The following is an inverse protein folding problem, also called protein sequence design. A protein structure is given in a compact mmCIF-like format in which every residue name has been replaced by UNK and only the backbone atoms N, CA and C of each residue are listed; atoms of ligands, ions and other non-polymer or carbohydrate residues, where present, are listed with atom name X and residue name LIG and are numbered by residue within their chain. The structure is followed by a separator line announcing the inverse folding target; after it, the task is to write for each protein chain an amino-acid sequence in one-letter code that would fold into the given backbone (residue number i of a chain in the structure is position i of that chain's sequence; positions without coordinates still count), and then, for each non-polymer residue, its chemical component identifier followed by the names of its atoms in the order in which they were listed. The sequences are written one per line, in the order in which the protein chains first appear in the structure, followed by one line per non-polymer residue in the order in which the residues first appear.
data_IF_207743834618
#
_entry.id   IF_207743834618
#
_cell.length_a   1.000
_cell.length_b   1.000
_cell.length_c   1.000
_cell.angle_alpha   90.00
_cell.angle_beta   90.00
_cell.angle_gamma   90.00
#
_symmetry.space_group_name_H-M   'P 1'
#
loop_
_entity.id
_entity.type
_entity.pdbx_description
1 polymer ?
#
# COMPACT_ATOMS: atom_id res chain seq x y z
N UNK A 1 19.45 7.26 13.09
CA UNK A 1 19.95 8.47 13.15
C UNK A 1 20.44 9.35 12.35
N UNK A 2 20.97 10.60 12.75
CA UNK A 2 20.82 11.92 12.22
C UNK A 2 21.90 11.47 10.94
N UNK A 3 22.65 10.55 10.60
CA UNK A 3 23.41 10.07 9.14
C UNK A 3 22.97 8.49 8.97
N UNK A 4 21.84 8.02 9.00
CA UNK A 4 21.35 7.22 8.31
C UNK A 4 21.12 7.20 7.10
N UNK A 5 22.27 6.44 5.88
CA UNK A 5 21.86 6.23 4.58
C UNK A 5 20.69 6.19 4.21
N UNK A 6 19.45 5.15 4.84
CA UNK A 6 18.54 5.05 4.21
C UNK A 6 18.05 6.37 4.11
N UNK A 7 17.86 7.47 4.58
CA UNK A 7 17.34 8.99 3.99
C UNK A 7 17.91 9.64 3.05
N UNK A 8 18.78 9.30 2.47
CA UNK A 8 19.18 9.90 1.01
C UNK A 8 19.31 8.66 -0.11
N UNK A 9 18.37 10.02 -1.02
CA UNK A 9 18.54 9.13 -2.26
C UNK A 9 20.04 8.90 -3.29
N UNK A 10 20.26 8.10 -4.39
CA UNK A 10 21.97 7.70 -4.70
C UNK A 10 22.68 9.34 -5.16
N UNK A 11 21.49 10.64 -5.30
CA UNK A 11 22.61 12.09 -5.33
C UNK A 11 22.77 12.54 -4.08
N UNK A 12 22.93 12.14 -2.69
CA UNK A 12 22.82 12.48 -1.82
C UNK A 12 21.79 13.81 -0.99
N UNK A 13 20.55 13.33 -1.85
CA UNK A 13 19.51 14.56 -1.38
C UNK A 13 18.51 13.72 -0.29
N UNK A 14 18.45 14.55 0.86
CA UNK A 14 17.66 13.78 1.69
C UNK A 14 16.22 13.10 0.69
N UNK A 15 15.64 12.36 1.00
CA UNK A 15 14.83 11.55 0.54
C UNK A 15 12.72 12.70 0.88
N UNK A 16 12.88 13.12 -0.54
CA UNK A 16 11.22 14.17 0.08
C UNK A 16 10.40 12.88 0.05
N UNK A 17 9.86 13.11 1.11
CA UNK A 17 8.87 12.19 1.84
C UNK A 17 7.44 11.87 0.68
N UNK A 18 7.55 12.99 -0.37
CA UNK A 18 6.73 12.92 -1.41
C UNK A 18 6.83 12.10 -2.37
N UNK A 19 8.05 11.59 -2.65
CA UNK A 19 8.72 10.64 -3.81
C UNK A 19 8.71 9.51 -3.11
N UNK A 20 8.71 9.26 -2.06
CA UNK A 20 8.24 7.92 -1.47
C UNK A 20 7.20 7.07 -1.83
N UNK A 21 6.06 7.77 -2.46
CA UNK A 21 4.79 6.74 -2.20
C UNK A 21 4.49 6.65 -4.05
N UNK A 22 5.69 6.63 -4.66
CA UNK A 22 5.86 6.58 -6.21
C UNK A 22 5.12 7.51 -6.88
N UNK A 23 5.34 8.44 -6.25
CA UNK A 23 4.35 9.74 -6.87
C UNK A 23 3.68 10.56 -6.49
N UNK A 24 2.65 10.12 -5.22
CA UNK A 24 1.37 10.39 -4.65
C UNK A 24 1.80 11.00 -3.78
N UNK A 25 1.00 12.45 -3.25
CA UNK A 25 1.25 13.22 -2.35
C UNK A 25 0.74 12.22 -1.34
N UNK A 26 1.17 12.66 0.21
CA UNK A 26 1.29 11.76 1.21
C UNK A 26 -0.07 12.18 1.85
N UNK A 27 -1.08 12.97 1.44
CA UNK A 27 -2.50 13.52 2.32
C UNK A 27 -3.13 12.49 1.02
N UNK A 28 -3.11 12.54 -0.14
CA UNK A 28 -4.05 11.77 -1.43
C UNK A 28 -3.92 10.50 -0.84
N UNK A 29 -2.76 9.75 -0.60
CA UNK A 29 -2.35 8.87 0.07
C UNK A 29 -3.26 8.28 0.85
N UNK A 30 -3.39 9.15 1.97
CA UNK A 30 -4.24 9.03 3.53
C UNK A 30 -5.66 9.28 2.93
N UNK A 31 -5.91 9.92 2.21
CA UNK A 31 -7.43 9.80 1.60
C UNK A 31 -7.99 8.87 1.10
N UNK A 32 -7.46 8.43 -0.32
CA UNK A 32 -7.58 6.84 -0.56
C UNK A 32 -7.72 5.80 0.61
N UNK A 33 -6.34 5.89 1.19
CA UNK A 33 -6.41 5.03 2.28
C UNK A 33 -7.81 3.88 3.14
N UNK A 34 -8.22 5.85 3.76
CA UNK A 34 -9.47 6.05 4.59
C UNK A 34 -10.32 5.91 3.82
N UNK A 35 -10.48 6.35 2.48
CA UNK A 35 -11.68 5.86 1.41
C UNK A 35 -11.85 3.72 1.22
N UNK A 36 -10.73 3.39 1.14
CA UNK A 36 -10.83 2.30 0.81
C UNK A 36 -11.38 1.08 2.00
N UNK A 37 -10.27 2.26 3.62
CA UNK A 37 -11.29 1.22 4.30
C UNK A 37 -12.43 1.43 4.42
N UNK A 38 -13.19 2.64 4.29
CA UNK A 38 -14.96 2.60 4.43
C UNK A 38 -15.47 1.62 3.52
N UNK A 39 -15.35 1.83 2.28
CA UNK A 39 -15.66 1.17 0.57
C UNK A 39 -15.94 -0.26 1.40
N UNK A 40 -14.25 -0.66 1.89
CA UNK A 40 -14.53 -2.30 2.18
C UNK A 40 -14.82 -2.59 3.50
N UNK A 41 -15.50 -1.69 4.08
CA UNK A 41 -15.70 -1.98 5.50
C UNK A 41 -14.97 -3.07 6.58
N UNK A 42 -13.82 -2.57 6.32
CA UNK A 42 -12.88 -3.29 6.97
C UNK A 42 -11.97 -2.42 7.98
N UNK A 43 -11.37 -2.54 8.95
CA UNK A 43 -10.36 -2.41 10.31
C UNK A 43 -9.67 -2.47 10.15
N UNK A 44 -9.25 -3.66 8.95
CA UNK A 44 -8.02 -4.96 8.68
C UNK A 44 -7.20 -4.22 8.00
N UNK A 45 -7.06 -2.79 7.28
CA UNK A 45 -6.73 -2.40 5.62
C UNK A 45 -5.31 -3.06 5.13
N UNK A 46 -4.39 -3.45 6.35
CA UNK A 46 -3.17 -3.43 6.11
C UNK A 46 -2.99 -5.00 5.36
N UNK A 47 -3.54 -5.87 6.19
CA UNK A 47 -3.47 -7.47 5.88
C UNK A 47 -4.54 -7.45 4.29
N UNK A 48 -5.70 -6.42 4.48
CA UNK A 48 -6.61 -6.98 3.44
C UNK A 48 -5.99 -6.13 1.66
N UNK A 49 -4.62 -5.19 2.06
CA UNK A 49 -3.14 -4.75 1.16
C UNK A 49 -2.88 -5.82 0.67
N UNK A 50 -2.57 -6.31 1.28
CA UNK A 50 -1.22 -7.97 1.58
C UNK A 50 -2.06 -9.07 0.60
N UNK A 51 -3.49 -9.38 1.51
CA UNK A 51 -4.38 -10.44 0.59
C UNK A 51 -4.36 -10.17 -0.70
N UNK A 52 -4.71 -8.79 -0.80
CA UNK A 52 -4.91 -8.23 -2.80
C UNK A 52 -3.59 -8.41 -3.31
N UNK A 53 -2.51 -8.73 -2.86
CA UNK A 53 -1.49 -8.63 -3.45
C UNK A 53 -1.62 -10.07 -3.63
N UNK A 54 -1.83 -11.11 -2.60
CA UNK A 54 -1.25 -12.72 -3.25
C UNK A 54 -2.77 -12.98 -3.87
N UNK A 55 -3.47 -12.55 -4.10
CA UNK A 55 -4.61 -12.85 -5.40
C UNK A 55 -3.70 -13.18 -6.54
N UNK A 56 -3.07 -11.94 -6.78
CA UNK A 56 -2.05 -12.55 -8.12
C UNK A 56 -1.60 -13.81 -8.94
N UNK A 57 -1.72 -14.62 -9.83
CA UNK A 57 -0.96 -15.03 -9.69
C UNK A 57 0.92 -15.48 -10.23
N UNK A 58 1.08 -14.16 -10.70
CA UNK A 58 2.52 -14.09 -10.90
C UNK A 58 3.05 -13.78 -9.80
N UNK A 59 2.39 -13.30 -8.45
CA UNK A 59 2.80 -12.95 -6.56
C UNK A 59 2.89 -15.07 -6.31
N UNK A 60 4.31 -14.84 -6.53
CA UNK A 60 4.71 -16.05 -5.18
C UNK A 60 4.56 -15.60 -3.32
N UNK A 61 5.10 -14.91 -2.80
CA UNK A 61 5.21 -14.10 -2.07
C UNK A 61 5.06 -12.67 -1.57
N UNK A 62 4.89 -12.17 -0.80
CA UNK A 62 4.71 -10.77 0.18
C UNK A 62 6.13 -10.41 0.77
N UNK A 63 6.80 -9.81 1.02
CA UNK A 63 7.99 -9.33 2.09
C UNK A 63 7.19 -7.58 2.92
N UNK A 64 5.87 -7.91 3.86
CA UNK A 64 5.78 -6.78 4.33
C UNK A 64 6.72 -6.22 5.58
N UNK A 65 7.30 -4.92 6.03
CA UNK A 65 8.03 -4.41 6.86
C UNK A 65 7.04 -4.83 8.13
N UNK A 66 7.99 -5.29 9.53
CA UNK A 66 7.33 -4.93 10.71
C UNK A 66 8.29 -4.71 11.71
N UNK A 67 7.76 -3.27 12.30
CA UNK A 67 8.32 -2.54 13.61
C UNK A 67 7.96 -3.25 14.69
N UNK A 68 6.43 -4.38 15.22
CA UNK A 68 6.51 -4.74 16.53
C UNK A 68 6.18 -6.66 16.10
N UNK A 69 6.47 -7.14 16.84
CA UNK A 69 5.87 -9.25 16.44
C UNK A 69 4.66 -9.22 16.58
N UNK A 70 3.51 -8.29 16.91
CA UNK A 70 2.02 -7.71 16.00
C UNK A 70 2.00 -7.82 15.05
N UNK A 71 2.56 -6.80 14.65
CA UNK A 71 2.97 -6.87 12.92
C UNK A 71 2.96 -7.89 12.37
N UNK A 72 4.24 -8.33 12.64
CA UNK A 72 4.28 -9.64 11.81
C UNK A 72 3.33 -11.14 12.31
N UNK A 73 2.69 -10.92 13.26
CA UNK A 73 1.54 -11.84 13.35
C UNK A 73 0.31 -11.71 12.37
N UNK A 74 -0.01 -10.48 12.41
CA UNK A 74 -1.28 -10.00 11.64
C UNK A 74 -0.32 -9.80 9.85
N UNK A 75 0.59 -9.36 9.81
CA UNK A 75 1.04 -9.75 7.97
C UNK A 75 0.72 -10.95 7.73
N UNK A 76 1.27 -12.32 8.65
CA UNK A 76 0.93 -13.47 8.14
C UNK A 76 -0.14 -14.10 8.46
N UNK A 77 -0.93 -13.88 9.03
CA UNK A 77 -2.76 -13.66 8.84
C UNK A 77 -3.33 -13.43 7.49
N UNK A 78 -3.02 -12.59 6.79
CA UNK A 78 -3.19 -11.90 5.61
C UNK A 78 -3.67 -13.00 4.70
N UNK A 79 -2.33 -14.00 4.83
CA UNK A 79 -2.43 -14.89 3.55
C UNK A 79 -3.80 -15.45 3.74
N UNK A 80 -4.41 -16.24 4.92
CA UNK A 80 -5.28 -17.13 5.30
C UNK A 80 -6.80 -16.24 5.49
N UNK A 81 -6.92 -14.63 5.15
CA UNK A 81 -7.70 -14.06 4.72
C UNK A 81 -9.01 -14.48 3.34
N UNK A 82 -10.12 -14.57 3.21
CA UNK A 82 -10.69 -14.90 2.17
C UNK A 82 -10.25 -14.29 0.81
N UNK A 83 -10.29 -14.39 -0.62
CA UNK A 83 -10.08 -13.70 -1.27
C UNK A 83 -11.13 -12.55 -1.67
N UNK A 84 -10.88 -11.63 -1.93
CA UNK A 84 -11.60 -10.80 -3.09
C UNK A 84 -12.94 -10.76 -3.29
N UNK A 85 -13.99 -10.12 -3.65
CA UNK A 85 -15.04 -10.36 -4.37
C UNK A 85 -14.94 -9.68 -5.61
N UNK A 86 -15.33 -10.10 -6.57
CA UNK A 86 -15.83 -8.93 -7.31
C UNK A 86 -15.92 -7.47 -7.09
N UNK A 87 -16.65 -7.42 -6.41
CA UNK A 87 -17.17 -6.36 -5.88
C UNK A 87 -16.07 -5.50 -4.85
N UNK A 88 -15.33 -6.07 -3.88
CA UNK A 88 -14.34 -5.44 -3.10
C UNK A 88 -13.32 -5.21 -4.30
N UNK A 89 -12.82 -6.05 -5.60
CA UNK A 89 -12.01 -5.76 -6.45
C UNK A 89 -12.42 -4.49 -7.25
N UNK A 90 -13.56 -4.65 -7.66
CA UNK A 90 -13.59 -2.87 -8.33
C UNK A 90 -13.62 -1.94 -7.25
N UNK A 91 -14.33 -2.12 -6.14
CA UNK A 91 -13.62 -0.96 -5.02
C UNK A 91 -12.14 -0.36 -5.34
N UNK A 92 -11.29 -1.53 -5.23
CA UNK A 92 -10.11 -1.07 -5.23
C UNK A 92 -9.63 -0.38 -6.51
N UNK A 93 -10.33 -0.91 -7.43
CA UNK A 93 -9.85 -0.35 -8.98
C UNK A 93 -10.78 0.96 -8.98
N UNK A 94 -11.60 1.07 -8.36
CA UNK A 94 -12.13 2.62 -8.66
C UNK A 94 -11.73 3.77 -7.96
N UNK A 95 -10.95 3.54 -6.48
CA UNK A 95 -9.99 4.31 -5.90
C UNK A 95 -8.97 4.65 -6.62
N UNK A 96 -8.39 3.47 -7.11
CA UNK A 96 -7.09 3.60 -8.18
C UNK A 96 -7.15 4.48 -9.13
N UNK A 97 -8.08 4.43 -10.02
CA UNK A 97 -8.68 4.85 -11.24
C UNK A 97 -9.25 6.83 -10.73
N UNK A 98 -9.60 6.84 -9.79
CA UNK A 98 -10.51 8.19 -9.82
C UNK A 98 -8.98 9.10 -8.75
N UNK A 99 -8.60 8.38 -7.72
CA UNK A 99 -7.90 9.25 -6.90
C UNK A 99 -6.24 9.21 -7.22
N UNK A 100 -5.56 8.10 -7.90
CA UNK A 100 -3.92 7.55 -7.78
C UNK A 100 -3.31 7.41 -9.10
N UNK A 101 -4.52 7.22 -9.98
CA UNK A 101 -3.92 7.52 -12.07
C UNK A 101 -4.25 8.74 -12.03
N UNK A 102 -4.65 9.47 -12.09
CA UNK A 102 -4.09 10.96 -12.30
C UNK A 102 -2.92 11.30 -11.96
N UNK A 103 -2.42 10.97 -10.76
CA UNK A 103 -1.29 11.80 -9.87
C UNK A 103 -0.28 11.02 -10.71
N UNK A 104 -0.22 9.65 -10.58
CA UNK A 104 1.40 8.96 -11.13
C UNK A 104 0.92 8.41 -12.86
N UNK A 105 0.32 8.63 -13.96
CA UNK A 105 -0.06 7.88 -14.75
C UNK A 105 0.71 9.02 -15.68
N UNK A 106 1.37 9.47 -15.57
CA UNK A 106 2.18 10.66 -16.34
C UNK A 106 3.39 10.50 -16.20
N UNK A 107 3.89 9.65 -14.98
CA UNK A 107 5.34 9.16 -14.75
C UNK A 107 5.77 7.49 -14.84
N UNK A 108 5.08 7.24 -16.06
CA UNK A 108 5.76 5.94 -17.01
C UNK A 108 5.49 6.04 -17.98
#
# INVERSE_FOLDING_TARGET
GAHDHRSYNRDGAYFDKGETFSGVDYQKGLHAAARLKELLHTDRLAQAALRYILMYPAVSTVIPGASSPEQITANAQASGLPPFTEEEMNIVRKVYDEEIKPLVHGCW
#
